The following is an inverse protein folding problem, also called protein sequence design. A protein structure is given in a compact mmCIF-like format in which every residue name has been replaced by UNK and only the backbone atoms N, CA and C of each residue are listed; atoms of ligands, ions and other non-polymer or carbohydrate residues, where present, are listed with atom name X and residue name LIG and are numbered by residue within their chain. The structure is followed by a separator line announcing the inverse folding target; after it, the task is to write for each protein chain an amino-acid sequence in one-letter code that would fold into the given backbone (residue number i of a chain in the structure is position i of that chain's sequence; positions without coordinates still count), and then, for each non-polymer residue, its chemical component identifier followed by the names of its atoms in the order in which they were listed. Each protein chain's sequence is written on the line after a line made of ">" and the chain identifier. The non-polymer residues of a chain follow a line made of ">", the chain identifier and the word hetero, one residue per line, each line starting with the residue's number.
data_IF_280303483730
#
_entry.id   IF_280303483730
#
_cell.length_a   1.000
_cell.length_b   1.000
_cell.length_c   1.000
_cell.angle_alpha   90.00
_cell.angle_beta   90.00
_cell.angle_gamma   90.00
#
_symmetry.space_group_name_H-M   'P 1'
#
loop_
_entity.id
_entity.type
_entity.pdbx_description
1 polymer ?
#
# COMPACT_ATOMS: atom_id res chain seq x y z
N UNK A 1 -11.38 4.37 -25.68
CA UNK A 1 -10.59 3.08 -26.46
C UNK A 1 -10.96 1.71 -25.30
N UNK A 2 -11.72 0.89 -25.99
CA UNK A 2 -11.98 -0.80 -25.10
C UNK A 2 -11.05 -1.53 -26.05
N UNK A 3 -9.64 -1.92 -25.57
CA UNK A 3 -9.00 -2.46 -26.02
C UNK A 3 -9.39 -3.91 -24.93
N UNK A 4 -10.32 -4.83 -25.21
CA UNK A 4 -10.74 -6.00 -24.15
C UNK A 4 -9.48 -6.50 -24.43
N UNK A 5 -8.38 -7.31 -23.56
CA UNK A 5 -7.37 -8.06 -23.70
C UNK A 5 -8.12 -9.22 -22.53
N UNK A 6 -8.03 -10.84 -22.64
CA UNK A 6 -8.40 -11.65 -22.12
C UNK A 6 -7.61 -11.66 -20.22
N UNK A 7 -7.76 -11.32 -19.67
CA UNK A 7 -7.02 -11.52 -18.45
C UNK A 7 -6.09 -12.31 -18.18
N UNK A 8 -6.36 -13.82 -18.52
CA UNK A 8 -5.16 -15.03 -18.35
C UNK A 8 -3.90 -14.40 -19.21
N UNK A 9 -4.19 -13.53 -20.42
CA UNK A 9 -3.12 -13.38 -21.29
C UNK A 9 -2.69 -12.23 -21.22
N UNK A 10 -2.71 -11.37 -19.91
CA UNK A 10 -2.06 -10.46 -19.22
C UNK A 10 -0.64 -10.81 -18.30
N UNK A 11 0.37 -10.62 -18.81
CA UNK A 11 1.42 -10.51 -17.81
C UNK A 11 1.68 -9.09 -17.62
N UNK A 12 1.11 -8.70 -16.66
CA UNK A 12 1.70 -7.32 -15.96
C UNK A 12 2.73 -7.28 -14.73
N UNK A 13 4.23 -6.86 -14.91
CA UNK A 13 4.81 -6.61 -14.25
C UNK A 13 4.87 -5.49 -12.67
N UNK A 14 3.71 -5.13 -13.02
CA UNK A 14 3.49 -4.11 -11.74
C UNK A 14 2.39 -4.87 -10.41
N UNK A 15 1.56 -6.00 -11.34
CA UNK A 15 0.95 -6.99 -10.54
C UNK A 15 1.65 -8.44 -10.14
N UNK A 16 2.50 -8.68 -9.97
CA UNK A 16 3.37 -9.76 -10.42
C UNK A 16 3.84 -10.35 -8.77
N UNK A 17 3.28 -10.84 -7.84
CA UNK A 17 3.18 -10.99 -6.42
C UNK A 17 4.81 -11.36 -5.98
N UNK A 18 5.43 -11.58 -6.60
CA UNK A 18 7.55 -11.94 -5.94
C UNK A 18 7.85 -10.52 -6.37
N UNK A 19 7.43 -9.69 -7.07
CA UNK A 19 7.75 -8.25 -7.36
C UNK A 19 7.13 -7.59 -6.27
N UNK A 20 6.51 -7.72 -5.65
CA UNK A 20 5.26 -6.94 -4.30
C UNK A 20 6.57 -7.59 -3.02
N UNK A 21 6.71 -8.83 -3.14
CA UNK A 21 7.21 -9.17 -1.83
C UNK A 21 8.62 -8.92 -1.87
N UNK A 22 9.42 -9.12 -3.26
CA UNK A 22 11.03 -8.33 -2.82
C UNK A 22 11.14 -6.65 -2.49
N UNK A 23 10.04 -6.02 -3.29
CA UNK A 23 10.24 -4.40 -2.70
C UNK A 23 9.39 -4.11 -1.66
N UNK A 24 8.92 -5.18 -0.77
CA UNK A 24 7.88 -4.88 -0.30
C UNK A 24 6.94 -3.35 -0.27
N UNK A 25 6.29 -3.91 -1.17
CA UNK A 25 5.63 -2.75 -1.52
C UNK A 25 4.34 -3.37 -2.49
N UNK A 26 2.95 -2.57 -2.22
CA UNK A 26 2.19 -3.10 -3.47
C UNK A 26 1.51 -2.86 -5.00
N UNK A 27 2.50 -1.66 -4.88
CA UNK A 27 2.94 -0.98 -6.48
C UNK A 27 3.82 -0.32 -6.56
N UNK A 28 4.85 -1.70 -7.29
CA UNK A 28 6.30 -1.71 -7.59
C UNK A 28 6.32 -0.47 -8.69
N UNK A 29 7.37 0.82 -8.84
CA UNK A 29 7.28 1.50 -9.94
C UNK A 29 8.07 0.61 -10.77
N UNK A 30 8.10 0.66 -12.48
CA UNK A 30 9.21 0.26 -13.06
C UNK A 30 10.49 0.48 -12.92
N UNK A 31 10.83 1.94 -12.81
CA UNK A 31 12.21 2.33 -12.28
C UNK A 31 12.83 1.16 -10.89
N UNK A 32 12.24 1.14 -10.05
CA UNK A 32 12.42 0.26 -8.81
C UNK A 32 12.84 -1.24 -9.51
N UNK A 33 11.45 -2.00 -10.15
CA UNK A 33 11.89 -3.36 -10.63
C UNK A 33 13.40 -3.37 -11.39
N UNK A 34 13.52 -2.38 -11.92
CA UNK A 34 14.80 -1.72 -13.27
C UNK A 34 15.98 -2.01 -12.48
N UNK A 35 15.96 -0.92 -11.28
CA UNK A 35 17.01 -1.16 -10.33
C UNK A 35 17.12 -2.24 -9.74
N UNK A 36 16.49 -3.23 -8.94
CA UNK A 36 16.21 -4.18 -8.28
C UNK A 36 16.69 -5.33 -9.08
N UNK A 37 15.94 -5.81 -10.43
CA UNK A 37 16.13 -6.75 -10.81
C UNK A 37 17.22 -6.90 -12.04
N UNK A 38 17.47 -5.81 -12.78
CA UNK A 38 17.99 -5.99 -13.98
C UNK A 38 19.66 -5.04 -13.64
N UNK A 39 19.57 -4.02 -12.32
CA UNK A 39 20.31 -3.04 -12.25
C UNK A 39 20.43 -1.87 -13.02
N UNK A 40 19.39 -2.01 -13.60
CA UNK A 40 19.29 -0.60 -14.52
C UNK A 40 18.87 0.48 -13.88
N UNK A 41 19.50 2.04 -14.27
CA UNK A 41 18.64 3.31 -13.58
C UNK A 41 18.32 3.84 -14.69
N UNK A 42 16.35 3.51 -15.04
CA UNK A 42 15.64 4.20 -16.36
C UNK A 42 14.87 5.62 -15.62
N UNK A 43 13.92 6.36 -16.18
CA UNK A 43 13.57 7.61 -15.94
C UNK A 43 13.88 8.25 -15.12
N UNK A 44 15.07 8.50 -15.38
CA UNK A 44 15.98 9.65 -14.57
C UNK A 44 15.70 11.29 -15.17
N UNK A 45 14.67 11.10 -16.25
CA UNK A 45 14.67 12.44 -16.94
C UNK A 45 13.63 12.32 -17.88
N UNK A 46 13.18 12.69 -19.22
CA UNK A 46 12.05 12.34 -19.55
C UNK A 46 12.35 10.62 -19.68
N UNK A 47 11.05 10.31 -19.87
CA UNK A 47 10.07 9.02 -19.96
C UNK A 47 10.03 8.93 -21.60
N UNK A 48 10.92 7.26 -22.04
CA UNK A 48 11.43 6.75 -23.06
C UNK A 48 10.20 5.63 -23.27
N UNK A 49 9.28 5.52 -23.61
CA UNK A 49 8.17 4.48 -24.16
C UNK A 49 8.87 3.28 -24.46
N UNK A 50 9.86 3.42 -25.43
CA UNK A 50 10.50 2.43 -26.17
C UNK A 50 11.48 1.81 -25.16
N UNK A 51 12.41 2.53 -24.35
CA UNK A 51 13.37 1.88 -23.19
C UNK A 51 12.01 1.47 -22.11
N UNK A 52 11.37 2.34 -21.79
CA UNK A 52 10.25 1.66 -20.95
C UNK A 52 9.47 0.17 -20.89
N UNK A 53 9.14 -0.22 -22.37
CA UNK A 53 8.80 -1.44 -22.84
C UNK A 53 10.03 -2.37 -22.66
N UNK A 54 11.17 -2.16 -23.47
CA UNK A 54 12.29 -3.09 -23.09
C UNK A 54 12.76 -3.67 -21.64
N UNK A 55 12.45 -2.40 -20.43
CA UNK A 55 12.80 -2.86 -19.38
C UNK A 55 11.64 -4.10 -18.92
N UNK A 56 10.38 -3.32 -19.00
CA UNK A 56 8.85 -4.34 -18.96
C UNK A 56 9.43 -5.70 -19.37
N UNK A 57 9.87 -6.08 -20.74
CA UNK A 57 9.87 -7.21 -21.61
C UNK A 57 11.21 -7.83 -20.61
N UNK A 58 12.18 -7.32 -20.33
CA UNK A 58 13.24 -7.53 -19.94
C UNK A 58 12.85 -8.61 -18.03
N UNK A 59 12.22 -7.69 -17.27
CA UNK A 59 11.23 -8.08 -16.61
C UNK A 59 10.71 -9.39 -16.36
N UNK A 60 9.86 -9.49 -17.60
CA UNK A 60 8.85 -9.92 -17.49
C UNK A 60 10.00 -11.41 -18.22
N UNK A 61 11.16 -11.54 -19.36
CA UNK A 61 11.69 -12.67 -19.65
C UNK A 61 12.15 -13.48 -18.11
N UNK A 62 12.73 -12.64 -17.60
CA UNK A 62 13.88 -13.07 -16.40
C UNK A 62 13.03 -14.26 -15.09
N UNK A 63 11.70 -13.46 -15.15
CA UNK A 63 10.87 -15.00 -14.43
C UNK A 63 10.09 -15.73 -14.99
N UNK A 64 10.23 -15.13 -16.63
CA UNK A 64 8.98 -15.98 -17.79
C UNK A 64 8.67 -17.64 -17.06
N UNK A 65 9.86 -18.61 -16.86
CA UNK A 65 9.47 -19.72 -16.19
C UNK A 65 8.51 -20.02 -15.29
N UNK A 66 9.23 -19.30 -14.11
CA UNK A 66 8.33 -19.32 -12.79
C UNK A 66 6.44 -18.64 -13.13
N UNK A 67 6.39 -17.47 -13.76
CA UNK A 67 5.74 -16.80 -14.02
C UNK A 67 4.54 -17.77 -14.84
N UNK A 68 4.49 -18.74 -16.05
CA UNK A 68 4.20 -19.28 -16.75
C UNK A 68 3.71 -20.78 -15.97
N UNK A 69 4.99 -21.21 -15.35
CA UNK A 69 4.40 -22.09 -14.72
C UNK A 69 3.49 -22.69 -13.34
N UNK A 70 3.69 -21.15 -12.90
CA UNK A 70 2.26 -20.48 -11.87
C UNK A 70 1.15 -20.49 -12.55
N UNK A 71 0.81 -19.55 -13.59
CA UNK A 71 -0.35 -19.49 -14.15
C UNK A 71 -1.03 -20.77 -15.13
N UNK A 72 0.23 -22.48 -15.50
CA UNK A 72 -0.65 -22.93 -15.34
C UNK A 72 -0.79 -23.80 -14.47
N UNK A 73 -0.11 -23.90 -13.31
CA UNK A 73 -0.99 -24.40 -12.34
C UNK A 73 -2.43 -23.88 -11.97
N UNK A 74 -2.53 -22.62 -11.88
CA UNK A 74 -3.77 -21.60 -12.02
C UNK A 74 -4.54 -22.28 -12.90
N UNK A 75 -4.20 -22.44 -14.19
CA UNK A 75 -5.55 -22.94 -14.76
C UNK A 75 -6.01 -24.22 -14.77
N UNK A 76 -4.96 -24.94 -13.91
CA UNK A 76 -5.38 -26.69 -13.58
C UNK A 76 -5.76 -26.35 -12.27
N UNK A 77 -6.36 -25.35 -11.47
CA UNK A 77 -6.71 -25.38 -9.86
C UNK A 77 -5.69 -25.46 -8.81
N UNK A 78 -4.61 -26.19 -9.30
CA UNK A 78 -4.04 -26.72 -8.18
C UNK A 78 -3.25 -25.88 -7.40
N UNK A 79 -2.89 -24.16 -7.32
CA UNK A 79 -2.87 -23.44 -6.82
C UNK A 79 -4.02 -22.04 -6.57
N UNK A 80 -4.65 -21.82 -5.51
CA UNK A 80 -5.47 -20.49 -5.58
C UNK A 80 -4.76 -19.37 -5.28
N UNK A 81 -5.41 -17.96 -6.81
CA UNK A 81 -4.52 -16.81 -6.16
C UNK A 81 -4.95 -16.40 -4.08
N UNK A 82 -3.73 -15.75 -4.54
CA UNK A 82 -3.94 -14.89 -2.53
C UNK A 82 -5.41 -14.21 -2.99
N UNK A 83 -6.03 -14.07 -2.33
CA UNK A 83 -7.19 -13.45 -2.13
C UNK A 83 -6.93 -12.20 -2.16
N UNK A 84 -6.87 -10.77 -2.49
CA UNK A 84 -7.15 -9.22 -2.21
C UNK A 84 -8.29 -9.04 -0.92
N UNK A 85 -7.66 -9.05 0.11
CA UNK A 85 -8.51 -8.83 0.58
C UNK A 85 -8.74 -7.26 0.51
N UNK A 86 -10.23 -7.11 0.47
CA UNK A 86 -10.66 -6.24 -0.39
C UNK A 86 -10.61 -5.11 0.71
N UNK A 87 -9.65 -4.01 0.41
CA UNK A 87 -9.47 -3.02 1.37
C UNK A 87 -10.84 -2.35 1.66
N UNK A 88 -11.01 -2.72 3.24
CA UNK A 88 -12.39 -1.54 3.26
C UNK A 88 -11.96 -0.40 3.28
N UNK A 89 -13.37 -0.19 2.02
CA UNK A 89 -13.11 1.88 1.54
C UNK A 89 -13.69 2.22 2.91
N UNK A 90 -12.75 3.16 3.48
CA UNK A 90 -13.01 3.99 4.54
C UNK A 90 -14.47 4.68 4.03
N UNK A 91 -15.78 4.53 5.08
CA UNK A 91 -16.95 5.27 4.12
C UNK A 91 -16.26 7.19 4.23
N UNK A 92 -15.17 7.34 3.53
CA UNK A 92 -15.14 8.78 3.49
C UNK A 92 -16.26 9.37 2.39
N UNK A 93 -17.52 9.39 2.66
CA UNK A 93 -18.42 10.06 1.96
C UNK A 93 -17.73 10.86 1.27
N UNK A 94 -17.45 11.40 -0.14
CA UNK A 94 -17.34 12.28 -1.23
C UNK A 94 -18.60 13.44 -0.89
N UNK A 95 -18.15 14.53 -0.08
CA UNK A 95 -19.23 15.49 -0.10
C UNK A 95 -18.89 16.83 -1.47
N UNK A 96 -19.34 16.76 -1.94
CA UNK A 96 -19.42 17.81 -3.24
C UNK A 96 -19.14 19.43 -2.66
N UNK A 97 -19.69 19.41 -1.11
CA UNK A 97 -20.08 20.68 -1.08
C UNK A 97 -19.58 21.33 0.20
N UNK A 98 -17.77 21.16 0.19
CA UNK A 98 -17.26 21.79 1.06
C UNK A 98 -16.95 23.33 0.99
N UNK A 99 -18.09 24.23 1.16
CA UNK A 99 -17.81 25.30 0.67
C UNK A 99 -17.01 26.39 1.73
N UNK A 100 -15.93 26.81 0.86
CA UNK A 100 -14.97 27.62 1.96
C UNK A 100 -15.35 28.98 2.76
N UNK A 101 -16.64 28.81 2.77
CA UNK A 101 -16.99 30.09 3.64
C UNK A 101 -17.71 29.72 5.21
N UNK A 102 -16.64 29.37 5.83
CA UNK A 102 -16.90 28.97 7.17
C UNK A 102 -17.19 30.67 8.10
N UNK A 103 -18.14 31.47 8.59
CA UNK A 103 -17.60 32.48 9.21
C UNK A 103 -17.24 31.97 10.49
N UNK A 104 -15.67 33.32 11.10
CA UNK A 104 -15.70 33.00 12.37
C UNK A 104 -16.45 33.86 13.18
N UNK A 105 -17.30 32.49 13.68
CA UNK A 105 -18.30 33.18 14.70
C UNK A 105 -17.46 33.45 15.88
N UNK A 106 -17.27 34.40 16.57
CA UNK A 106 -16.67 35.28 17.77
C UNK A 106 -17.49 34.11 18.88
N UNK A 107 -16.77 34.31 19.82
CA UNK A 107 -16.78 33.23 21.32
C UNK A 107 -18.24 33.59 21.87
N UNK A 108 -18.30 32.55 22.76
CA UNK A 108 -18.88 32.86 24.11
C UNK A 108 -18.66 31.66 25.17
N UNK A 109 -17.96 32.06 26.53
CA UNK A 109 -18.33 31.96 27.47
C UNK A 109 -18.44 30.01 28.47
N UNK A 110 -16.88 30.70 29.16
CA UNK A 110 -17.24 29.63 30.61
C UNK A 110 -17.94 29.40 31.51
N UNK A 111 -18.05 27.86 31.69
CA UNK A 111 -18.65 27.92 33.14
C UNK A 111 -17.89 26.00 33.82
N UNK A 112 -18.05 26.35 34.58
CA UNK A 112 -17.60 25.22 35.49
C UNK A 112 -18.46 24.47 36.46
N UNK A 113 -17.71 23.40 37.19
CA UNK A 113 -18.66 22.47 37.87
C UNK A 113 -19.15 21.38 37.82
N UNK A 114 -19.05 20.05 38.07
CA UNK A 114 -19.24 19.26 39.00
C UNK A 114 -19.13 17.58 39.24
N UNK A 115 -18.54 17.38 39.79
CA UNK A 115 -17.64 16.07 39.81
C UNK A 115 -18.37 14.56 40.69
N UNK A 116 -18.25 13.77 40.95
CA UNK A 116 -18.25 12.68 41.27
C UNK A 116 -17.33 11.91 41.14
N UNK A 117 -16.09 11.15 41.78
CA UNK A 117 -16.37 10.68 43.33
C UNK A 117 -16.07 9.31 43.38
N UNK A 118 -14.83 8.43 43.42
CA UNK A 118 -14.52 7.51 44.64
C UNK A 118 -13.27 7.11 44.82
N UNK A 119 -12.48 6.15 45.19
CA UNK A 119 -11.41 6.68 46.46
C UNK A 119 -10.03 5.67 46.70
N UNK A 120 -9.06 5.47 47.14
CA UNK A 120 -9.01 4.54 47.67
C UNK A 120 -7.51 3.96 47.38
N UNK A 121 -6.55 3.63 48.00
CA UNK A 121 -6.14 3.76 49.19
C UNK A 121 -4.10 3.45 48.59
N UNK A 122 -3.40 4.22 49.31
CA UNK A 122 -2.26 3.83 50.22
C UNK A 122 -1.38 2.55 49.63
N UNK A 123 -0.11 3.09 49.68
CA UNK A 123 0.95 3.45 49.99
C UNK A 123 1.56 2.52 50.55
N UNK A 124 3.01 2.26 51.24
CA UNK A 124 4.09 2.55 52.10
C UNK A 124 5.52 1.38 51.16
N UNK A 125 7.06 1.93 51.88
CA UNK A 125 8.34 2.73 51.32
C UNK A 125 9.13 0.88 51.77
N UNK A 126 9.87 1.66 50.96
CA UNK A 126 11.23 0.50 51.49
C UNK A 126 12.63 1.57 51.17
N UNK A 127 12.55 2.25 52.00
CA UNK A 127 14.29 2.74 52.63
C UNK A 127 14.92 1.55 53.42
N UNK A 128 16.18 1.94 53.73
CA UNK A 128 17.42 2.56 53.12
C UNK A 128 18.06 1.83 53.91
N UNK A 129 19.67 2.04 53.43
CA UNK A 129 21.14 2.11 54.92
C UNK A 129 22.11 0.44 54.26
N UNK A 130 22.93 0.57 53.89
CA UNK A 130 23.93 0.92 54.25
C UNK A 130 25.34 -0.13 53.95
N UNK A 131 26.56 1.14 53.88
CA UNK A 131 27.88 0.70 54.20
C UNK A 131 28.65 0.16 52.87
#
# INVERSE_FOLDING_TARGET
>A
MFLNHPKHLVRDTASYAPFHEALRTSNPALRNLARAFLGLTVQQGEHDSIEDARVAMLLYRLHRDDWEQFLRKLAKGEVKLPMSSKRKKSSQHWDPMRNKNKPHKAGRVENNKRGKGRPQQRGKPIGGDAA
#
